data_IF_250228167222
#
_entry.id   IF_250228167222
#
_cell.length_a   1.000
_cell.length_b   1.000
_cell.length_c   1.000
_cell.angle_alpha   90.00
_cell.angle_beta   90.00
_cell.angle_gamma   90.00
#
_symmetry.space_group_name_H-M   'P 1'
#
loop_
_entity.id
_entity.type
_entity.pdbx_description
1 polymer ?
#
# COMPACT_ATOMS: atom_id res chain seq x y z
N UNK A 1 -16.39 -14.57 10.42
CA UNK A 1 -16.23 -13.48 11.19
C UNK A 1 -15.73 -12.79 9.75
N UNK A 2 -15.97 -11.29 9.57
CA UNK A 2 -15.74 -10.59 8.38
C UNK A 2 -14.45 -9.82 8.79
N UNK A 3 -13.78 -9.82 7.75
CA UNK A 3 -12.19 -9.02 7.40
C UNK A 3 -12.18 -7.50 7.22
N UNK A 4 -13.39 -6.74 7.46
CA UNK A 4 -13.75 -5.17 7.56
C UNK A 4 -14.11 -4.94 8.83
N UNK A 5 -13.86 -3.25 8.66
CA UNK A 5 -14.30 -2.68 9.71
C UNK A 5 -15.66 -1.67 9.57
N UNK A 6 -16.08 -1.89 10.78
CA UNK A 6 -17.61 -1.40 10.10
C UNK A 6 -17.79 0.32 10.08
N UNK A 7 -16.48 0.82 10.98
CA UNK A 7 -16.61 2.22 10.85
C UNK A 7 -16.04 2.50 9.60
N UNK A 8 -15.18 2.44 8.85
CA UNK A 8 -15.07 1.99 7.61
C UNK A 8 -16.21 1.86 6.35
N UNK A 9 -17.22 1.39 6.79
CA UNK A 9 -17.75 0.49 5.47
C UNK A 9 -18.82 1.79 5.07
N UNK A 10 -18.42 2.85 5.68
CA UNK A 10 -19.50 4.54 5.29
C UNK A 10 -18.68 4.69 4.54
N UNK A 11 -17.42 4.34 4.00
CA UNK A 11 -16.36 5.12 3.42
C UNK A 11 -16.54 4.23 2.03
N UNK A 12 -17.07 2.99 1.75
CA UNK A 12 -16.90 2.64 0.49
C UNK A 12 -17.83 3.18 -0.31
N UNK A 13 -17.95 3.21 -1.35
CA UNK A 13 -18.81 3.62 -2.24
C UNK A 13 -18.86 2.61 -3.89
N UNK A 14 -19.95 2.92 -4.86
CA UNK A 14 -20.01 2.59 -6.29
C UNK A 14 -19.91 3.17 -6.89
N UNK A 15 -18.79 2.91 -8.35
CA UNK A 15 -18.92 3.77 -9.85
C UNK A 15 -20.17 2.89 -10.60
N UNK A 16 -20.99 4.24 -10.98
CA UNK A 16 -21.64 3.96 -11.63
C UNK A 16 -21.47 4.40 -12.97
N UNK A 17 -22.46 3.90 -14.06
CA UNK A 17 -23.15 4.66 -15.51
C UNK A 17 -22.32 6.09 -15.40
N UNK A 18 -21.27 6.21 -16.69
CA UNK A 18 -20.83 7.26 -17.16
C UNK A 18 -19.96 8.20 -16.05
N UNK A 19 -18.92 6.96 -15.08
CA UNK A 19 -18.34 7.10 -13.99
C UNK A 19 -18.59 7.92 -12.49
N UNK A 20 -20.08 8.03 -12.53
CA UNK A 20 -20.71 8.98 -11.23
C UNK A 20 -20.47 8.25 -10.30
N UNK A 21 -20.06 8.95 -9.34
CA UNK A 21 -19.68 8.51 -7.69
C UNK A 21 -21.06 8.42 -6.80
N UNK A 22 -21.26 7.03 -5.98
CA UNK A 22 -22.64 7.33 -4.98
C UNK A 22 -22.29 6.59 -4.31
N UNK A 23 -22.41 6.05 -2.92
CA UNK A 23 -23.08 5.33 -2.02
C UNK A 23 -23.15 4.04 -2.33
N UNK A 24 -22.32 2.90 -1.95
CA UNK A 24 -23.28 1.49 -2.00
C UNK A 24 -24.74 1.07 -2.54
N UNK A 25 -24.85 1.19 -2.86
CA UNK A 25 -26.68 0.52 -3.27
C UNK A 25 -26.81 -1.24 -2.84
N UNK A 26 -27.29 -1.09 -1.27
CA UNK A 26 -27.49 -2.49 -1.29
C UNK A 26 -28.46 -3.45 -1.51
N UNK A 27 -29.64 -2.33 -1.97
CA UNK A 27 -30.80 -2.70 -1.85
C UNK A 27 -31.05 -3.45 -3.51
N UNK A 28 -29.65 -3.77 -4.43
CA UNK A 28 -29.67 -4.21 -5.71
C UNK A 28 -28.71 -5.37 -5.45
N UNK A 29 -28.83 -6.62 -5.68
CA UNK A 29 -27.77 -7.91 -5.90
C UNK A 29 -27.33 -7.45 -7.17
N UNK A 30 -25.99 -8.25 -7.47
CA UNK A 30 -25.44 -8.25 -8.28
C UNK A 30 -26.20 -9.46 -9.49
N UNK A 31 -26.87 -10.40 -9.19
CA UNK A 31 -27.78 -11.18 -10.27
C UNK A 31 -29.11 -10.46 -10.50
N UNK A 32 -29.74 -9.76 -9.34
CA UNK A 32 -30.80 -8.72 -10.15
C UNK A 32 -30.03 -7.88 -11.19
N UNK A 33 -28.94 -6.90 -10.64
CA UNK A 33 -28.36 -6.13 -11.40
C UNK A 33 -27.90 -6.89 -13.32
N UNK A 34 -27.88 -8.10 -13.21
CA UNK A 34 -27.29 -8.43 -14.31
C UNK A 34 -28.75 -9.35 -15.05
N UNK A 35 -29.67 -9.74 -14.28
CA UNK A 35 -31.13 -9.73 -14.75
C UNK A 35 -31.89 -8.81 -15.82
N UNK A 36 -31.53 -7.12 -15.11
CA UNK A 36 -32.17 -6.61 -15.31
C UNK A 36 -31.37 -5.88 -17.02
N UNK A 37 -30.39 -5.86 -16.64
CA UNK A 37 -29.08 -5.59 -17.80
C UNK A 37 -29.39 -6.45 -18.88
N UNK A 38 -29.69 -7.82 -18.64
CA UNK A 38 -29.91 -9.01 -19.60
C UNK A 38 -31.19 -8.28 -20.16
N UNK A 39 -32.47 -8.24 -19.86
CA UNK A 39 -33.40 -8.26 -19.99
C UNK A 39 -33.74 -7.01 -20.84
N UNK A 40 -32.72 -5.29 -19.93
CA UNK A 40 -33.58 -4.60 -21.66
C UNK A 40 -32.28 -4.68 -22.40
N UNK A 41 -31.72 -5.58 -22.59
CA UNK A 41 -30.76 -5.79 -24.17
C UNK A 41 -31.33 -6.93 -24.71
N UNK A 42 -32.55 -7.86 -24.32
CA UNK A 42 -33.21 -8.52 -25.05
C UNK A 42 -32.04 -9.53 -24.84
N UNK A 43 -31.15 -10.16 -23.80
CA UNK A 43 -29.70 -11.06 -24.14
C UNK A 43 -30.44 -12.12 -23.38
N UNK A 44 -30.61 -13.47 -23.46
CA UNK A 44 -30.74 -14.48 -22.75
C UNK A 44 -29.39 -14.76 -22.15
N UNK A 45 -30.14 -15.34 -20.65
CA UNK A 45 -28.53 -15.95 -19.66
C UNK A 45 -28.75 -17.70 -20.37
N UNK A 46 -27.30 -17.87 -21.24
CA UNK A 46 -27.28 -19.41 -21.57
C UNK A 46 -27.51 -20.39 -20.34
N UNK A 47 -27.74 -20.17 -18.41
CA UNK A 47 -27.92 -20.96 -17.91
C UNK A 47 -29.31 -20.91 -17.16
N UNK A 48 -30.18 -20.04 -17.53
CA UNK A 48 -31.49 -19.83 -17.30
C UNK A 48 -32.12 -21.12 -17.38
N UNK A 49 -32.12 -21.93 -18.15
CA UNK A 49 -32.56 -23.35 -18.15
C UNK A 49 -31.91 -24.72 -17.90
N UNK A 50 -30.92 -24.04 -16.62
CA UNK A 50 -29.89 -25.23 -16.88
C UNK A 50 -29.64 -25.67 -15.31
N UNK A 51 -30.23 -26.64 -15.06
CA UNK A 51 -30.22 -27.32 -13.45
C UNK A 51 -28.72 -26.89 -12.34
N UNK A 52 -27.50 -26.92 -13.41
CA UNK A 52 -26.07 -26.69 -13.10
C UNK A 52 -25.93 -25.21 -14.28
N UNK A 53 -25.01 -24.40 -13.88
CA UNK A 53 -24.46 -23.55 -14.56
C UNK A 53 -23.41 -24.28 -15.04
N UNK A 54 -23.22 -24.02 -16.83
CA UNK A 54 -21.97 -24.54 -17.42
C UNK A 54 -21.43 -23.32 -18.10
N UNK A 55 -22.29 -21.94 -18.30
CA UNK A 55 -21.45 -21.02 -18.74
C UNK A 55 -20.44 -19.95 -18.15
N UNK A 56 -19.68 -19.60 -18.53
CA UNK A 56 -19.55 -18.45 -17.31
C UNK A 56 -19.99 -17.21 -18.39
N UNK A 57 -20.75 -16.80 -17.39
CA UNK A 57 -21.40 -15.72 -17.39
C UNK A 57 -21.02 -14.08 -16.68
N UNK A 58 -20.59 -14.31 -15.60
CA UNK A 58 -19.98 -13.25 -15.13
C UNK A 58 -18.29 -13.30 -14.95
N UNK A 59 -17.76 -12.31 -14.81
CA UNK A 59 -16.45 -11.87 -14.93
C UNK A 59 -16.13 -11.23 -13.60
N UNK A 60 -15.10 -11.44 -12.87
CA UNK A 60 -15.05 -10.64 -11.40
C UNK A 60 -13.51 -10.21 -11.63
N UNK A 61 -13.37 -8.61 -11.55
CA UNK A 61 -12.38 -8.26 -11.40
C UNK A 61 -11.99 -7.43 -10.23
N UNK A 62 -10.86 -7.68 -9.15
CA UNK A 62 -10.05 -7.02 -8.49
C UNK A 62 -8.94 -6.31 -8.87
N UNK A 63 -9.17 -4.50 -8.85
CA UNK A 63 -8.24 -3.92 -9.46
C UNK A 63 -7.79 -3.15 -7.88
N UNK A 64 -6.67 -3.00 -7.81
CA UNK A 64 -5.58 -2.19 -6.84
C UNK A 64 -4.29 -2.51 -7.26
N UNK A 65 -3.60 -2.48 -5.84
CA UNK A 65 -2.03 -2.17 -6.20
C UNK A 65 -1.47 -2.34 -4.99
N UNK A 66 -0.28 -1.76 -4.54
CA UNK A 66 0.61 -2.37 -3.40
C UNK A 66 -0.29 -1.95 -2.24
N UNK A 67 -0.52 -2.02 -1.30
CA UNK A 67 -0.60 -1.62 0.36
C UNK A 67 -0.87 -0.65 0.96
N UNK A 68 0.66 0.16 0.04
CA UNK A 68 1.14 1.44 0.73
C UNK A 68 0.66 2.13 0.20
N UNK A 69 0.76 1.84 -1.60
CA UNK A 69 0.04 2.98 -2.43
C UNK A 69 -1.58 3.37 -2.56
N UNK A 70 -2.40 2.24 -2.23
CA UNK A 70 -3.75 2.02 -2.06
C UNK A 70 -4.55 2.66 -0.88
N UNK A 71 -3.45 2.49 0.32
CA UNK A 71 -3.48 3.56 1.66
C UNK A 71 -3.68 5.28 1.49
N UNK A 72 -2.31 5.31 1.10
CA UNK A 72 -1.98 6.78 0.58
C UNK A 72 -3.17 7.22 -0.16
N UNK A 73 -3.75 6.81 -1.16
CA UNK A 73 -4.76 6.92 -2.29
C UNK A 73 -6.17 7.17 -1.42
N UNK A 74 -6.48 6.18 -0.21
CA UNK A 74 -7.81 6.29 0.15
C UNK A 74 -7.71 7.34 1.63
N UNK A 75 -6.67 7.59 2.44
CA UNK A 75 -6.12 8.04 3.97
C UNK A 75 -5.94 9.22 3.47
N UNK A 76 -4.56 9.21 2.70
CA UNK A 76 -3.45 9.68 2.97
C UNK A 76 -2.32 9.47 4.49
N UNK A 77 -2.55 10.94 4.68
CA UNK A 77 -1.69 10.91 6.60
C UNK A 77 -2.61 10.52 7.70
N UNK A 78 -3.69 10.69 7.31
CA UNK A 78 -4.98 10.15 8.20
C UNK A 78 -4.41 9.03 9.00
N UNK A 79 -4.60 9.00 10.61
CA UNK A 79 -4.30 7.98 11.42
C UNK A 79 -5.51 6.84 10.79
N UNK A 80 -5.15 5.74 10.72
CA UNK A 80 -6.18 4.58 10.16
C UNK A 80 -5.43 3.44 11.05
N UNK A 81 -7.27 2.43 12.15
CA UNK A 81 -6.45 1.41 12.76
C UNK A 81 -6.98 0.57 11.83
N UNK A 82 -6.19 0.05 11.45
CA UNK A 82 -6.73 -1.61 10.63
C UNK A 82 -7.02 -2.76 10.94
N UNK A 83 -7.40 -3.53 10.98
CA UNK A 83 -8.55 -4.49 11.71
C UNK A 83 -9.42 -5.01 11.20
N UNK A 84 -10.26 -6.19 11.88
CA UNK A 84 -11.86 -6.48 11.80
C UNK A 84 -12.56 -5.92 12.39
N UNK A 85 -13.59 -5.17 12.93
CA UNK A 85 -14.72 -5.34 13.77
C UNK A 85 -15.17 -3.56 13.75
N UNK A 86 -14.91 -3.02 15.30
CA UNK A 86 -16.14 -1.74 14.82
C UNK A 86 -14.69 -0.99 15.85
N UNK A 87 -13.94 -0.59 15.05
CA UNK A 87 -12.81 0.40 15.31
C UNK A 87 -13.53 1.77 15.44
N UNK A 88 -13.94 2.49 16.91
CA UNK A 88 -14.13 3.86 17.04
C UNK A 88 -13.18 4.81 16.53
N UNK A 89 -12.01 4.46 16.96
CA UNK A 89 -10.68 5.31 16.21
C UNK A 89 -10.83 5.59 14.65
N UNK A 90 -11.62 5.21 13.86
CA UNK A 90 -11.80 5.11 12.32
C UNK A 90 -12.88 5.90 12.11
N UNK A 91 -13.83 6.67 12.96
CA UNK A 91 -14.82 7.04 12.91
C UNK A 91 -15.43 8.56 12.30
N UNK A 92 -14.07 9.42 12.12
CA UNK A 92 -13.94 10.63 11.82
C UNK A 92 -12.88 10.91 10.85
N UNK A 93 -12.51 9.17 9.95
CA UNK A 93 -12.31 9.08 9.01
C UNK A 93 -12.54 9.70 7.56
N UNK A 94 -11.90 10.04 6.87
CA UNK A 94 -12.84 10.73 5.54
C UNK A 94 -11.92 10.28 4.32
N UNK A 95 -12.69 9.65 2.80
CA UNK A 95 -12.06 9.31 2.07
C UNK A 95 -11.37 10.35 0.96
N UNK A 96 -10.41 10.15 0.54
CA UNK A 96 -10.00 11.38 0.01
C UNK A 96 -10.27 11.33 -1.47
N UNK A 97 -10.39 12.72 -2.13
CA UNK A 97 -10.87 12.53 -3.54
C UNK A 97 -9.68 11.57 -4.56
N UNK A 98 -8.87 11.53 -4.21
CA UNK A 98 -7.88 10.76 -4.75
C UNK A 98 -8.30 9.49 -5.39
N UNK A 99 -8.93 8.32 -3.87
CA UNK A 99 -9.45 7.05 -4.51
C UNK A 99 -10.71 7.06 -4.94
N UNK A 100 -11.26 8.50 -5.37
CA UNK A 100 -12.41 8.48 -6.20
C UNK A 100 -12.31 8.66 -7.82
N UNK A 101 -10.90 9.57 -8.04
CA UNK A 101 -10.36 9.68 -9.29
C UNK A 101 -9.78 8.40 -9.64
N UNK A 102 -8.95 7.50 -8.92
CA UNK A 102 -8.60 6.53 -9.09
C UNK A 102 -9.32 5.11 -9.94
N UNK A 103 -10.61 5.24 -8.66
CA UNK A 103 -11.84 4.49 -9.54
C UNK A 103 -11.95 5.06 -10.58
N UNK A 104 -12.46 6.27 -10.96
CA UNK A 104 -13.28 6.90 -12.11
C UNK A 104 -12.22 5.90 -13.25
N UNK A 105 -10.97 6.24 -12.93
CA UNK A 105 -9.93 5.65 -14.46
C UNK A 105 -10.09 4.51 -14.73
N UNK A 106 -9.75 3.62 -13.52
CA UNK A 106 -9.80 2.44 -13.56
C UNK A 106 -11.46 1.68 -13.77
N UNK A 107 -12.84 2.69 -13.88
CA UNK A 107 -14.04 2.77 -14.22
C UNK A 107 -13.94 2.95 -16.02
N UNK A 108 -13.31 4.08 -16.24
CA UNK A 108 -13.47 4.33 -17.54
C UNK A 108 -12.29 3.52 -18.57
N UNK A 109 -11.14 2.69 -17.90
CA UNK A 109 -10.63 1.74 -18.58
C UNK A 109 -11.38 0.86 -19.29
N UNK A 110 -12.01 0.11 -17.93
CA UNK A 110 -13.03 -1.13 -18.40
C UNK A 110 -14.07 -0.77 -18.97
N UNK A 111 -14.62 -0.06 -18.84
CA UNK A 111 -15.72 0.39 -20.07
C UNK A 111 -15.54 0.46 -21.49
N UNK A 112 -13.72 1.54 -21.76
CA UNK A 112 -13.49 1.29 -22.80
C UNK A 112 -13.12 -0.03 -23.83
N UNK A 113 -12.81 -0.54 -22.51
CA UNK A 113 -11.97 -2.19 -22.59
C UNK A 113 -13.17 -3.12 -23.33
N UNK A 114 -14.32 -3.45 -22.76
CA UNK A 114 -15.01 -4.45 -22.13
C UNK A 114 -16.90 -3.60 -22.54
N UNK A 115 -17.22 -2.49 -22.50
CA UNK A 115 -18.50 -2.08 -23.19
C UNK A 115 -18.21 -1.56 -21.76
N UNK A 116 -18.97 -0.56 -21.65
CA UNK A 116 -19.52 0.44 -20.14
C UNK A 116 -21.27 -0.87 -20.11
N UNK A 117 -21.84 -0.91 -20.89
CA UNK A 117 -23.11 -1.65 -20.94
C UNK A 117 -23.28 -2.99 -20.03
N UNK A 118 -21.74 -3.63 -20.24
CA UNK A 118 -21.63 -4.75 -19.69
C UNK A 118 -21.04 -4.64 -17.61
N UNK A 119 -20.90 -3.91 -17.70
CA UNK A 119 -20.67 -3.48 -16.43
C UNK A 119 -21.66 -3.68 -15.42
N UNK A 120 -22.05 -4.39 -14.50
CA UNK A 120 -23.41 -4.51 -13.56
C UNK A 120 -22.64 -4.28 -12.00
N UNK A 121 -21.40 -4.22 -11.95
CA UNK A 121 -21.10 -3.60 -10.65
C UNK A 121 -19.96 -2.68 -10.17
N UNK A 122 -19.13 -1.92 -9.88
CA UNK A 122 -18.26 -1.55 -9.52
C UNK A 122 -18.26 -1.06 -8.21
N UNK A 123 -17.56 -1.49 -7.07
CA UNK A 123 -17.39 -1.29 -6.05
C UNK A 123 -16.21 -0.98 -5.53
N UNK A 124 -15.80 0.02 -4.40
CA UNK A 124 -14.58 0.48 -3.58
C UNK A 124 -14.73 -0.03 -2.41
N UNK A 125 -14.01 -0.57 -1.74
CA UNK A 125 -13.98 -1.22 -0.73
C UNK A 125 -12.91 -0.38 -0.31
N UNK A 126 -13.05 0.29 1.04
CA UNK A 126 -12.49 1.04 1.88
C UNK A 126 -12.36 0.23 3.16
N UNK A 127 -12.83 -0.52 3.82
CA UNK A 127 -13.26 -1.10 5.10
C UNK A 127 -12.35 -2.16 5.32
N UNK A 128 -11.99 -2.94 4.39
CA UNK A 128 -10.73 -3.96 4.37
C UNK A 128 -9.13 -3.83 4.47
N UNK A 129 -8.73 -4.25 4.75
CA UNK A 129 -6.98 -3.83 5.05
C UNK A 129 -6.05 -3.41 3.96
N UNK A 130 -6.97 -3.63 2.64
CA UNK A 130 -6.09 -2.85 1.89
C UNK A 130 -7.73 -2.73 0.77
N UNK A 131 -7.47 -0.88 0.73
CA UNK A 131 -8.26 -0.44 -0.13
C UNK A 131 -7.84 -1.03 -1.76
N UNK A 132 -9.16 -1.62 -2.31
CA UNK A 132 -9.28 -2.25 -3.58
C UNK A 132 -10.90 -2.10 -4.51
N UNK A 133 -10.62 -2.27 -5.54
CA UNK A 133 -12.12 -2.42 -6.10
C UNK A 133 -12.46 -3.81 -6.86
N UNK A 134 -13.77 -3.78 -6.24
CA UNK A 134 -14.31 -4.90 -7.40
C UNK A 134 -15.46 -4.97 -8.71
N UNK A 135 -14.98 -5.40 -9.57
CA UNK A 135 -15.53 -4.77 -10.87
C UNK A 135 -16.57 -6.17 -11.45
N UNK A 136 -17.59 -6.41 -11.48
CA UNK A 136 -18.19 -7.02 -12.49
C UNK A 136 -18.79 -7.55 -13.25
N UNK A 137 -17.95 -8.06 -14.30
CA UNK A 137 -18.52 -7.58 -16.11
C UNK A 137 -19.38 -8.96 -16.40
N UNK A 138 -20.28 -8.38 -17.21
CA UNK A 138 -20.68 -9.82 -18.30
C UNK A 138 -19.65 -9.84 -19.49
N UNK A 139 -19.42 -10.98 -19.67
CA UNK A 139 -18.61 -11.27 -21.15
C UNK A 139 -19.47 -11.00 -22.45
N UNK A 140 -19.99 -10.21 -22.64
CA UNK A 140 -20.55 -10.22 -24.12
C UNK A 140 -20.54 -9.19 -24.70
N UNK A 141 -20.23 -9.87 -26.06
CA UNK A 141 -19.81 -9.09 -27.34
C UNK A 141 -20.89 -9.73 -28.73
N UNK A 142 -21.18 -8.40 -29.36
CA UNK A 142 -22.26 -8.78 -30.13
C UNK A 142 -23.00 -9.32 -29.75
N UNK A 143 -23.84 -8.89 -28.87
CA UNK A 143 -25.23 -9.46 -28.46
C UNK A 143 -25.33 -10.61 -27.27
N UNK A 144 -24.55 -11.47 -27.36
CA UNK A 144 -23.94 -12.98 -27.24
C UNK A 144 -23.29 -12.85 -26.21
N UNK A 145 -23.32 -13.77 -25.16
CA UNK A 145 -22.14 -14.32 -24.03
C UNK A 145 -20.65 -14.61 -24.60
N UNK A 146 -19.62 -14.55 -24.95
CA UNK A 146 -18.55 -14.45 -25.51
C UNK A 146 -17.68 -14.68 -24.85
N UNK A 147 -17.33 -15.03 -23.84
CA UNK A 147 -16.39 -15.44 -22.41
C UNK A 147 -15.10 -16.25 -23.22
N UNK A 148 -15.19 -16.87 -24.06
CA UNK A 148 -14.22 -17.66 -24.99
C UNK A 148 -13.76 -16.15 -25.53
N UNK A 149 -14.08 -15.91 -26.36
CA UNK A 149 -13.82 -15.01 -27.58
C UNK A 149 -12.92 -13.73 -26.46
N UNK A 150 -13.58 -13.53 -25.33
CA UNK A 150 -13.08 -12.32 -24.41
C UNK A 150 -11.81 -12.47 -23.68
N UNK A 151 -11.68 -13.73 -23.04
CA UNK A 151 -10.71 -13.81 -21.97
C UNK A 151 -10.23 -15.12 -22.53
N UNK A 152 -10.65 -16.32 -22.58
CA UNK A 152 -10.16 -17.81 -22.37
C UNK A 152 -8.88 -17.71 -24.11
N UNK A 153 -9.68 -17.32 -24.94
CA UNK A 153 -8.72 -17.59 -26.23
C UNK A 153 -9.08 -19.21 -26.55
N UNK A 154 -8.34 -19.50 -27.45
CA UNK A 154 -7.67 -21.03 -28.01
C UNK A 154 -7.46 -22.57 -26.69
N UNK A 155 -6.32 -21.92 -26.57
CA UNK A 155 -5.67 -22.20 -25.24
C UNK A 155 -5.04 -21.77 -23.78
N UNK A 156 -4.53 -22.37 -23.00
CA UNK A 156 -3.72 -21.78 -21.81
C UNK A 156 -2.83 -20.63 -22.12
N UNK A 157 -2.07 -20.67 -23.44
CA UNK A 157 -1.14 -20.06 -23.82
C UNK A 157 -1.60 -18.23 -24.23
N UNK A 158 -3.13 -18.48 -25.40
CA UNK A 158 -3.52 -17.14 -25.42
C UNK A 158 -4.04 -16.73 -24.57
N UNK A 159 -4.47 -16.87 -23.61
CA UNK A 159 -5.46 -16.69 -22.54
C UNK A 159 -4.34 -16.17 -21.29
N UNK A 160 -2.94 -16.45 -21.20
CA UNK A 160 -1.97 -15.74 -20.54
C UNK A 160 -1.43 -14.61 -21.13
N UNK A 161 -1.18 -14.53 -22.43
CA UNK A 161 -0.77 -13.76 -23.18
C UNK A 161 -2.03 -12.05 -23.26
N UNK A 162 -3.21 -12.98 -23.13
CA UNK A 162 -4.83 -11.49 -23.32
C UNK A 162 -4.69 -10.83 -21.43
N UNK A 163 -4.30 -11.80 -20.76
CA UNK A 163 -4.65 -11.24 -19.44
C UNK A 163 -3.05 -10.59 -18.87
N UNK A 164 -1.98 -10.76 -19.75
CA UNK A 164 -0.59 -10.21 -19.51
C UNK A 164 -0.93 -8.75 -20.35
N UNK A 165 -1.38 -8.78 -21.82
CA UNK A 165 -1.88 -7.26 -21.95
C UNK A 165 -2.54 -6.36 -21.50
N UNK A 166 -3.58 -7.24 -20.75
CA UNK A 166 -4.64 -6.31 -19.78
C UNK A 166 -4.13 -6.11 -19.00
N UNK A 167 -2.81 -6.10 -18.31
CA UNK A 167 -2.12 -5.80 -17.07
C UNK A 167 -1.27 -5.05 -17.48
N UNK A 168 -0.67 -4.87 -18.35
CA UNK A 168 0.25 -4.00 -19.21
C UNK A 168 -0.64 -2.87 -19.69
N UNK A 169 -1.57 -2.73 -20.34
CA UNK A 169 -2.51 -1.57 -20.37
C UNK A 169 -2.98 -0.77 -19.32
N UNK A 170 -3.48 -2.00 -18.44
CA UNK A 170 -4.05 -1.53 -16.77
C UNK A 170 -3.01 -0.73 -16.41
N UNK A 171 -1.92 -0.80 -16.02
CA UNK A 171 -0.27 -0.43 -15.52
C UNK A 171 -0.13 1.24 -16.07
N UNK A 172 -0.47 1.15 -17.59
CA UNK A 172 -0.56 2.82 -18.22
C UNK A 172 -1.28 3.89 -17.32
N UNK A 173 -2.15 3.06 -17.17
CA UNK A 173 -3.41 3.97 -16.75
C UNK A 173 -3.03 4.25 -15.32
N UNK A 174 -2.04 3.21 -14.58
CA UNK A 174 -2.14 3.46 -13.08
C UNK A 174 -0.95 4.19 -12.95
N UNK A 175 -0.18 4.52 -13.91
CA UNK A 175 1.23 5.26 -13.35
C UNK A 175 1.46 6.49 -12.99
N UNK A 176 -0.07 7.15 -13.36
CA UNK A 176 -0.16 8.78 -12.58
C UNK A 176 -0.20 8.64 -11.12
N UNK A 177 -0.92 7.21 -10.81
CA UNK A 177 -1.08 6.91 -9.23
C UNK A 177 0.07 6.26 -8.45
N UNK A 178 1.25 6.27 -8.94
CA UNK A 178 2.65 5.84 -8.65
C UNK A 178 2.33 3.97 -8.28
N UNK A 179 1.18 3.55 -8.95
CA UNK A 179 0.88 2.18 -9.07
C UNK A 179 1.82 1.33 -10.44
N UNK A 180 2.84 0.70 -9.43
CA UNK A 180 3.20 0.13 -10.31
C UNK A 180 3.01 -1.46 -10.85
N UNK A 181 3.25 -1.97 -11.87
CA UNK A 181 2.77 -3.21 -12.68
C UNK A 181 3.79 -4.38 -11.90
N UNK A 182 3.24 -4.90 -11.18
CA UNK A 182 3.59 -6.68 -10.34
C UNK A 182 4.66 -6.93 -11.72
N UNK A 183 5.48 -7.35 -10.54
CA UNK A 183 6.85 -8.33 -11.28
C UNK A 183 5.96 -9.42 -11.84
N UNK A 184 6.90 -10.00 -12.88
CA UNK A 184 6.59 -11.21 -13.27
C UNK A 184 7.07 -12.28 -12.37
N UNK A 185 6.41 -13.76 -12.80
CA UNK A 185 6.22 -14.32 -11.34
C UNK A 185 8.04 -15.49 -11.86
N UNK A 186 8.37 -15.37 -13.18
CA UNK A 186 9.53 -15.61 -13.58
C UNK A 186 10.33 -15.03 -13.05
N UNK A 187 10.49 -13.95 -13.31
CA UNK A 187 11.59 -13.01 -12.35
C UNK A 187 12.11 -12.48 -10.72
N UNK A 188 10.72 -12.87 -9.76
CA UNK A 188 10.44 -12.81 -8.43
C UNK A 188 11.13 -14.65 -8.14
N UNK A 189 10.66 -15.27 -8.84
CA UNK A 189 10.56 -16.73 -8.45
C UNK A 189 9.52 -17.26 -7.45
N UNK A 190 8.38 -16.21 -6.95
CA UNK A 190 7.33 -16.34 -6.21
C UNK A 190 6.57 -17.28 -6.52
N UNK A 191 6.36 -18.50 -5.82
CA UNK A 191 5.15 -19.44 -5.90
C UNK A 191 3.97 -19.15 -5.56
N UNK A 192 2.68 -19.83 -6.03
CA UNK A 192 1.70 -19.87 -5.48
C UNK A 192 1.69 -20.73 -4.71
N UNK A 193 1.42 -20.00 -3.42
CA UNK A 193 1.06 -20.35 -2.01
C UNK A 193 -0.32 -20.77 -1.78
N UNK A 194 -0.88 -21.37 -0.98
CA UNK A 194 -1.63 -21.65 -0.37
C UNK A 194 -2.12 -20.25 0.86
N UNK A 195 -3.28 -20.18 1.03
CA UNK A 195 -3.77 -18.66 1.84
C UNK A 195 -2.64 -19.05 3.53
N UNK A 196 -2.85 -20.53 3.43
CA UNK A 196 -2.65 -21.10 5.06
C UNK A 196 -0.65 -21.11 4.88
N UNK A 197 -0.23 -21.78 3.80
CA UNK A 197 1.12 -21.36 4.02
C UNK A 197 1.82 -20.01 3.88
N UNK A 198 0.76 -18.77 3.09
CA UNK A 198 1.39 -17.49 3.38
C UNK A 198 1.33 -17.10 4.71
N UNK A 199 0.17 -17.79 5.35
CA UNK A 199 -0.12 -17.19 7.02
C UNK A 199 0.87 -17.23 7.88
N UNK A 200 1.60 -18.78 7.41
CA UNK A 200 2.31 -19.15 8.13
C UNK A 200 3.83 -18.58 8.03
N UNK A 201 4.27 -18.10 6.66
CA UNK A 201 5.50 -17.55 6.06
C UNK A 201 5.45 -16.48 6.84
N UNK A 202 4.16 -15.73 6.63
CA UNK A 202 3.97 -13.63 6.98
C UNK A 202 4.72 -14.06 8.60
N UNK A 203 3.54 -14.93 9.72
CA UNK A 203 3.86 -15.15 11.30
C UNK A 203 5.32 -15.47 11.11
N UNK A 204 5.99 -16.25 10.42
CA UNK A 204 7.70 -16.27 10.72
C UNK A 204 8.47 -15.45 10.38
N UNK A 205 8.39 -14.37 9.48
CA UNK A 205 8.78 -13.31 9.16
C UNK A 205 8.62 -11.90 10.09
N UNK A 206 7.05 -12.38 10.97
CA UNK A 206 7.08 -11.36 11.89
C UNK A 206 7.72 -11.88 13.07
N UNK A 207 7.63 -12.81 13.52
CA UNK A 207 8.51 -13.14 14.61
C UNK A 207 10.26 -12.77 14.44
N UNK A 208 10.77 -12.98 12.98
CA UNK A 208 11.77 -12.55 12.87
C UNK A 208 12.30 -11.13 13.29
N UNK A 209 11.40 -10.46 12.65
CA UNK A 209 11.65 -9.04 12.41
C UNK A 209 11.34 -8.65 13.59
N UNK A 210 10.39 -8.67 14.64
CA UNK A 210 10.66 -8.87 16.00
C UNK A 210 12.03 -8.92 17.24
N UNK A 211 12.24 -10.06 16.67
CA UNK A 211 13.69 -10.62 17.53
C UNK A 211 14.47 -9.70 17.38
N UNK A 212 14.99 -9.48 15.45
CA UNK A 212 15.53 -8.07 14.79
C UNK A 212 15.66 -6.70 15.83
N UNK A 213 14.60 -6.46 15.97
CA UNK A 213 13.70 -5.04 16.58
C UNK A 213 14.35 -4.94 18.37
N UNK A 214 14.61 -6.21 19.00
CA UNK A 214 15.04 -6.28 20.40
C UNK A 214 16.21 -6.22 20.48
N UNK A 215 16.78 -7.16 18.76
CA UNK A 215 18.73 -6.75 18.96
C UNK A 215 19.00 -5.78 18.95
N UNK A 216 18.62 -4.63 18.01
CA UNK A 216 18.70 -3.00 17.85
C UNK A 216 18.74 -2.51 18.90
N UNK A 217 16.93 -2.55 20.02
CA UNK A 217 16.93 -1.70 20.67
C UNK A 217 17.88 -2.25 21.78
N UNK A 218 18.77 -3.07 22.25
CA UNK A 218 19.46 -3.83 22.86
C UNK A 218 20.99 -2.87 22.33
N UNK A 219 21.16 -2.84 21.58
CA UNK A 219 22.45 -2.26 20.85
C UNK A 219 22.32 -1.05 20.56
N UNK A 220 21.55 -0.62 20.50
CA UNK A 220 21.18 1.26 20.76
C UNK A 220 21.47 1.67 22.51
N UNK A 221 20.61 0.98 23.20
CA UNK A 221 21.15 0.89 24.54
C UNK A 221 22.50 1.13 25.10
N UNK A 222 23.22 -0.03 24.91
CA UNK A 222 24.27 -0.08 24.76
C UNK A 222 25.49 0.75 24.47
N UNK A 223 25.50 1.67 22.78
CA UNK A 223 25.44 2.43 22.53
C UNK A 223 25.41 3.98 23.85
N UNK A 224 24.20 3.78 24.02
CA UNK A 224 24.12 5.11 24.43
C UNK A 224 24.54 5.17 25.97
N UNK A 225 24.95 4.19 26.15
CA UNK A 225 25.99 3.84 27.91
C UNK A 225 27.45 4.44 27.03
N UNK A 226 28.03 4.10 26.10
CA UNK A 226 29.26 4.09 25.59
C UNK A 226 29.50 5.75 25.28
N UNK A 227 28.44 6.50 24.74
CA UNK A 227 28.18 7.51 24.51
C UNK A 227 28.32 8.68 25.21
N UNK A 228 27.32 8.00 26.76
CA UNK A 228 27.91 9.04 27.60
C UNK A 228 29.31 8.95 28.27
N UNK A 229 29.68 7.68 28.56
CA UNK A 229 30.99 7.31 29.32
C UNK A 229 31.97 7.99 28.06
N UNK A 230 32.30 8.29 26.75
CA UNK A 230 33.02 9.58 25.95
C UNK A 230 32.80 10.56 26.19
N UNK A 231 31.42 11.07 26.44
CA UNK A 231 31.40 12.81 26.67
C UNK A 231 32.02 12.94 27.93
N UNK A 232 31.84 12.13 28.91
CA UNK A 232 32.48 12.41 30.58
C UNK A 232 33.76 12.57 30.72
N UNK A 233 34.18 11.59 29.51
CA UNK A 233 35.90 11.59 29.21
C UNK A 233 36.46 12.39 28.81
N UNK A 234 35.88 13.04 27.34
CA UNK A 234 36.33 14.22 27.36
C UNK A 234 35.86 15.58 27.25
N UNK A 235 35.28 15.53 28.62
CA UNK A 235 34.93 16.71 29.49
C UNK A 235 35.83 16.77 30.39
N UNK A 236 36.50 15.27 31.28
CA UNK A 236 37.28 15.71 32.00
C UNK A 236 38.75 16.14 31.33
N UNK A 237 39.25 15.61 30.17
CA UNK A 237 40.13 15.74 29.69
C UNK A 237 39.97 17.05 28.65
N UNK A 238 39.42 18.14 28.51
CA UNK A 238 39.13 19.56 29.00
C UNK A 238 39.55 19.91 29.87
N UNK A 239 39.04 20.02 30.81
CA UNK A 239 39.11 20.43 32.25
C UNK A 239 40.62 20.41 32.65
N UNK A 240 41.38 19.02 32.19
CA UNK A 240 43.05 19.22 32.16
C UNK A 240 43.41 19.96 31.53
N UNK A 241 43.62 19.91 30.06
CA UNK A 241 43.99 21.12 28.65
C UNK A 241 43.94 22.10 29.44
N UNK A 242 42.69 22.67 29.94
CA UNK A 242 42.30 24.25 30.38
C UNK A 242 43.16 24.70 31.88
N UNK A 243 43.89 23.46 32.27
CA UNK A 243 44.53 23.64 34.19
C UNK A 243 45.96 23.53 33.38
N UNK A 244 46.11 22.53 32.49
CA UNK A 244 47.84 22.94 32.03
C UNK A 244 47.95 23.97 31.00
N UNK A 245 47.09 24.65 30.42
CA UNK A 245 47.17 25.94 30.02
C UNK A 245 47.08 27.20 30.95
N UNK A 246 46.74 27.11 32.00
CA UNK A 246 46.14 27.96 32.46
C UNK A 246 48.23 28.42 33.97
N UNK A 247 48.76 27.09 33.80
CA UNK A 247 49.81 26.27 34.54
C UNK A 247 50.72 27.04 33.56
N UNK A 248 51.09 26.84 32.04
CA UNK A 248 51.70 27.33 31.35
C UNK A 248 51.50 28.69 31.28
N UNK A 249 50.96 29.65 31.24
CA UNK A 249 50.39 30.76 31.16
C UNK A 249 51.75 31.21 32.72
N UNK A 250 50.97 30.74 33.30
CA UNK A 250 51.68 31.23 34.95
C UNK A 250 53.17 31.29 34.66
N UNK A 251 53.90 30.17 34.36
CA UNK A 251 54.97 29.64 34.40
C UNK A 251 56.34 30.77 33.03
N UNK A 252 55.63 31.21 32.20
CA UNK A 252 55.76 32.18 31.28
C UNK A 252 55.94 33.35 31.36
N UNK A 253 54.83 33.62 32.64
CA UNK A 253 54.81 35.16 33.12
C UNK A 253 56.03 34.96 34.09
N UNK A 254 55.91 34.35 34.96
CA UNK A 254 57.29 33.93 35.69
C UNK A 254 58.44 33.98 35.52
N UNK A 255 59.31 33.29 34.49
CA UNK A 255 60.12 33.45 33.26
C UNK A 255 60.50 35.00 33.03
N UNK A 256 59.19 35.16 32.05
CA UNK A 256 59.37 36.99 31.22
C UNK A 256 59.53 38.04 33.04
N UNK A 257 58.93 37.43 34.17
CA UNK A 257 59.49 38.52 35.46
C UNK A 257 60.73 38.50 35.51
N UNK A 258 61.78 37.18 35.91
CA UNK A 258 63.23 36.81 36.08
C UNK A 258 63.94 37.10 35.21
N UNK A 259 63.87 36.94 33.89
CA UNK A 259 64.50 37.54 32.77
C UNK A 259 64.73 38.85 32.71
N UNK A 260 63.68 39.87 32.71
CA UNK A 260 63.74 41.22 33.39
C UNK A 260 64.75 41.71 34.64
N UNK A 261 64.34 40.50 35.52
CA UNK A 261 65.09 40.93 36.69
C UNK A 261 66.85 41.08 36.56
N UNK A 262 66.80 40.46 35.69
CA UNK A 262 68.36 39.55 35.17
C UNK A 262 68.92 40.38 34.48
N UNK A 263 68.06 41.09 33.60
CA UNK A 263 68.73 41.88 32.68
C UNK A 263 68.93 43.09 33.74
N UNK A 264 68.48 43.60 34.46
CA UNK A 264 68.21 44.91 35.13
C UNK A 264 69.72 44.42 36.48
N UNK A 265 70.25 43.52 36.53
CA UNK A 265 71.27 43.32 37.48
C UNK A 265 72.93 43.43 36.50
N UNK A 266 72.22 43.22 35.16
CA UNK A 266 73.93 43.16 34.14
C UNK A 266 74.21 44.26 33.41
N UNK A 267 73.03 45.52 33.80
CA UNK A 267 73.52 46.56 33.88
C UNK A 267 73.63 47.69 34.50
N UNK A 268 74.39 47.21 35.94
CA UNK A 268 74.91 47.77 36.42
C UNK A 268 76.74 47.45 36.69
#
# INVERSE_FOLDING_TARGET
KGTYDRQRERLNFEVVKGGRIQPVNKDRSIPERMAENLAGRGIKDPNSDLAEPKFRTVVDFILGGSKFQMRQLAFGEQTVVYGSGNNTANASLQRRPEIEEWAKDMYRFMSERFGEENIVGCYVHLDETTPHMHLTLLPIQDGKFAFKKMFAGKDKYEFSARMKMLHDELSQVNEKWQLERGRNVSETGARHRSTEEYRRHLSEECTNIEEQVVQHKKALSDLKVEISLAERRVKGLTSMVDNLRKAKAEKESQLSALERTLQSHQGD
#
